data_IF_048037755061
#
_entry.id   IF_048037755061
#
_cell.length_a   1.000
_cell.length_b   1.000
_cell.length_c   1.000
_cell.angle_alpha   90.00
_cell.angle_beta   90.00
_cell.angle_gamma   90.00
#
_symmetry.space_group_name_H-M   'P 1'
#
loop_
_entity.id
_entity.type
_entity.pdbx_description
1 polymer ?
#
# COMPACT_ATOMS: atom_id res chain seq x y z
N UNK A 1 21.11 0.18 3.29
CA UNK A 1 22.25 -0.68 3.82
C UNK A 1 21.35 -1.53 4.29
N UNK A 2 21.54 -3.08 3.80
CA UNK A 2 20.94 -4.13 4.94
C UNK A 2 21.98 -4.43 6.08
N UNK A 3 20.73 -4.65 6.94
CA UNK A 3 21.59 -5.15 8.21
C UNK A 3 21.68 -6.66 8.32
N UNK A 4 22.83 -7.34 8.89
CA UNK A 4 22.49 -8.69 9.42
C UNK A 4 22.08 -8.56 10.70
N UNK A 5 21.95 -9.67 11.12
CA UNK A 5 21.95 -10.36 12.83
C UNK A 5 22.41 -9.57 13.75
N UNK A 6 23.86 -10.06 13.28
CA UNK A 6 25.01 -9.40 14.32
C UNK A 6 25.27 -8.01 14.09
N UNK A 7 24.97 -7.59 12.91
CA UNK A 7 25.23 -6.20 12.69
C UNK A 7 23.97 -4.93 13.72
N UNK A 8 22.97 -6.05 13.69
CA UNK A 8 21.83 -5.40 14.45
C UNK A 8 21.81 -5.07 15.77
N UNK A 9 22.48 -6.51 16.45
CA UNK A 9 22.56 -6.85 17.58
C UNK A 9 24.15 -6.01 18.41
N UNK A 10 25.01 -5.19 17.42
CA UNK A 10 25.80 -4.32 17.70
C UNK A 10 25.05 -3.33 17.18
N UNK A 11 24.23 -2.77 16.67
CA UNK A 11 23.54 -1.17 16.74
C UNK A 11 23.19 -1.48 17.91
N UNK A 12 22.02 -2.22 18.44
CA UNK A 12 21.16 -2.22 19.75
C UNK A 12 21.93 -1.70 20.76
N UNK A 13 23.29 -2.39 20.95
CA UNK A 13 24.04 -2.65 21.98
C UNK A 13 24.76 -0.76 22.22
N UNK A 14 25.25 -0.11 20.78
CA UNK A 14 26.00 0.84 21.05
C UNK A 14 25.04 2.46 20.66
N UNK A 15 23.90 2.28 20.49
CA UNK A 15 22.92 3.14 20.09
C UNK A 15 21.99 3.25 21.19
N UNK A 16 22.17 2.60 22.83
CA UNK A 16 21.06 2.39 23.65
C UNK A 16 19.81 2.19 23.33
N UNK A 17 19.49 1.17 22.50
CA UNK A 17 18.40 1.08 22.22
C UNK A 17 17.67 -0.22 23.66
N UNK A 18 16.50 0.32 23.84
CA UNK A 18 15.59 -0.35 24.79
C UNK A 18 14.63 -0.92 24.58
N UNK A 19 13.74 -0.45 23.39
CA UNK A 19 12.45 -1.59 23.00
C UNK A 19 12.68 -1.54 21.55
N UNK A 20 12.48 -3.09 21.51
CA UNK A 20 11.89 -3.55 19.88
C UNK A 20 10.60 -3.61 19.43
N UNK A 21 10.18 -2.90 18.76
CA UNK A 21 8.95 -3.14 17.66
C UNK A 21 8.92 -4.37 16.78
N UNK A 22 8.86 -5.61 17.32
CA UNK A 22 8.13 -6.38 15.97
C UNK A 22 7.27 -6.86 15.19
N UNK A 23 7.17 -5.78 14.08
CA UNK A 23 6.11 -5.21 13.42
C UNK A 23 5.75 -6.31 12.20
N UNK A 24 4.58 -6.76 12.02
CA UNK A 24 3.54 -7.33 11.60
C UNK A 24 2.55 -7.32 10.91
N UNK A 25 1.58 -8.09 9.81
CA UNK A 25 0.68 -7.24 9.18
C UNK A 25 -0.69 -8.03 9.70
N UNK A 26 -1.88 -7.93 9.76
CA UNK A 26 -3.24 -8.42 9.75
C UNK A 26 -3.47 -8.49 7.96
N UNK A 27 -4.37 -8.91 7.69
CA UNK A 27 -5.01 -9.36 6.50
C UNK A 27 -5.50 -8.34 5.97
N UNK A 28 -6.03 -7.44 6.46
CA UNK A 28 -6.30 -6.27 5.40
C UNK A 28 -5.50 -4.80 5.83
N UNK A 29 -4.36 -5.78 6.08
CA UNK A 29 -2.85 -4.61 5.87
C UNK A 29 -2.01 -3.96 7.19
N UNK A 30 -3.45 -3.76 8.06
CA UNK A 30 -2.66 -3.02 8.88
C UNK A 30 -1.91 -3.47 10.59
N UNK A 31 -1.25 -2.44 10.46
CA UNK A 31 0.07 -2.65 10.98
C UNK A 31 -0.39 -3.34 12.74
N UNK A 32 0.80 -4.18 12.96
CA UNK A 32 0.79 -4.53 14.33
C UNK A 32 1.92 -4.96 15.00
N UNK A 33 2.19 -4.80 16.24
CA UNK A 33 3.30 -4.98 17.05
C UNK A 33 3.24 -5.80 17.88
N UNK A 34 4.59 -6.76 18.54
CA UNK A 34 4.75 -6.63 19.80
C UNK A 34 5.83 -6.16 20.15
N UNK A 35 5.88 -6.02 21.28
CA UNK A 35 7.58 -5.18 21.87
C UNK A 35 8.18 -5.89 22.96
N UNK A 36 9.46 -5.93 22.59
CA UNK A 36 10.25 -6.66 23.02
C UNK A 36 11.52 -5.66 23.59
N UNK A 37 11.97 -6.87 25.05
CA UNK A 37 13.64 -5.49 25.41
C UNK A 37 14.56 -6.09 24.64
N UNK A 38 15.40 -4.99 24.89
CA UNK A 38 16.51 -5.41 23.92
C UNK A 38 17.42 -6.40 24.27
N UNK A 39 17.49 -7.05 25.54
CA UNK A 39 18.02 -8.13 25.81
C UNK A 39 17.21 -9.31 25.11
N UNK A 40 16.02 -9.38 24.74
CA UNK A 40 15.23 -10.11 24.14
C UNK A 40 15.46 -10.67 22.46
N UNK A 41 16.27 -9.67 22.14
CA UNK A 41 16.47 -9.73 20.74
C UNK A 41 17.32 -10.92 20.35
N UNK A 42 18.57 -11.73 20.53
CA UNK A 42 19.23 -12.61 20.43
C UNK A 42 18.11 -13.87 20.06
N UNK A 43 16.94 -14.30 21.17
CA UNK A 43 16.22 -14.57 21.33
C UNK A 43 15.07 -14.78 19.92
N UNK A 44 14.91 -13.53 19.89
CA UNK A 44 13.70 -13.17 19.13
C UNK A 44 14.22 -13.51 17.41
N UNK A 45 15.73 -13.65 17.27
CA UNK A 45 16.21 -13.92 15.64
C UNK A 45 16.31 -15.69 15.59
N UNK A 46 17.15 -16.36 16.95
CA UNK A 46 17.27 -17.72 17.18
C UNK A 46 15.69 -18.53 17.42
N UNK A 47 15.04 -18.35 18.07
CA UNK A 47 13.16 -19.05 18.23
C UNK A 47 12.11 -18.35 18.35
N UNK A 48 12.15 -16.79 17.95
CA UNK A 48 11.34 -15.79 17.22
C UNK A 48 10.39 -15.75 18.69
N UNK A 49 9.70 -14.96 18.70
CA UNK A 49 8.63 -14.32 19.95
C UNK A 49 7.54 -14.82 19.70
N UNK A 50 6.19 -15.71 20.63
CA UNK A 50 5.35 -16.48 20.13
C UNK A 50 3.99 -15.00 20.53
N UNK A 51 3.08 -15.30 19.77
CA UNK A 51 2.16 -14.11 19.81
C UNK A 51 0.41 -15.17 19.59
N UNK A 52 -0.39 -14.47 20.52
CA UNK A 52 -2.03 -15.08 20.11
C UNK A 52 -2.80 -14.94 19.04
N UNK A 53 -2.22 -15.84 17.88
CA UNK A 53 -2.95 -15.76 16.39
C UNK A 53 -4.28 -15.67 16.57
N UNK A 54 -5.41 -16.45 17.35
CA UNK A 54 -6.59 -16.21 17.32
C UNK A 54 -6.88 -14.74 17.54
N UNK A 55 -6.46 -13.94 18.14
CA UNK A 55 -7.05 -12.88 18.65
C UNK A 55 -6.68 -11.40 17.20
N UNK A 56 -6.35 -12.25 16.06
CA UNK A 56 -6.10 -11.37 15.02
C UNK A 56 -7.43 -12.21 14.04
N UNK A 57 -7.89 -11.35 13.48
CA UNK A 57 -9.21 -11.70 12.72
C UNK A 57 -8.53 -12.51 11.25
N UNK A 58 -9.42 -13.62 11.12
CA UNK A 58 -8.97 -14.40 9.66
C UNK A 58 -7.63 -15.10 10.40
N UNK A 59 -6.77 -14.70 11.00
CA UNK A 59 -5.71 -15.95 11.26
C UNK A 59 -6.04 -17.01 11.57
N UNK A 60 -6.20 -17.29 12.85
CA UNK A 60 -6.10 -19.15 13.46
C UNK A 60 -7.42 -19.14 14.63
N UNK A 61 -7.61 -20.71 14.27
CA UNK A 61 -8.70 -20.75 15.92
C UNK A 61 -7.91 -21.12 17.06
N UNK A 62 -8.61 -20.83 18.17
CA UNK A 62 -8.25 -20.73 20.01
C UNK A 62 -7.17 -22.28 20.06
N UNK A 63 -7.89 -23.22 19.31
CA UNK A 63 -7.18 -24.43 19.43
C UNK A 63 -5.68 -24.54 18.93
N UNK A 64 -5.53 -23.96 17.68
CA UNK A 64 -3.87 -23.73 17.14
C UNK A 64 -3.49 -22.20 17.22
N UNK A 65 -3.79 -21.53 18.01
CA UNK A 65 -3.34 -20.13 18.41
C UNK A 65 -1.90 -19.79 18.13
N UNK A 66 -1.03 -20.56 18.60
CA UNK A 66 0.41 -19.63 18.56
C UNK A 66 1.04 -20.42 17.19
N UNK A 67 1.43 -18.66 16.97
CA UNK A 67 2.30 -18.65 15.71
C UNK A 67 3.71 -17.63 16.21
N UNK A 68 4.86 -17.08 15.89
CA UNK A 68 5.79 -16.99 15.89
C UNK A 68 6.36 -15.52 15.20
N UNK A 69 6.58 -14.62 16.02
CA UNK A 69 7.17 -13.65 14.63
C UNK A 69 8.96 -13.63 15.06
N UNK A 70 9.30 -13.70 13.61
CA UNK A 70 10.93 -13.34 13.76
C UNK A 70 11.16 -12.41 12.53
N UNK A 71 12.03 -11.54 13.73
CA UNK A 71 12.39 -10.00 12.96
C UNK A 71 13.49 -10.20 11.83
N UNK A 72 13.18 -9.57 10.89
CA UNK A 72 14.00 -9.65 10.03
C UNK A 72 14.98 -8.64 10.06
N UNK A 73 16.61 -8.92 10.00
CA UNK A 73 17.19 -7.61 10.18
C UNK A 73 17.59 -6.57 9.29
N UNK A 74 17.11 -7.07 8.24
CA UNK A 74 17.23 -5.79 6.68
C UNK A 74 16.31 -5.07 7.20
N UNK A 75 15.48 -5.13 8.05
CA UNK A 75 14.40 -3.69 7.94
C UNK A 75 14.54 -3.13 9.26
N UNK A 76 15.48 -2.87 9.91
CA UNK A 76 15.60 -1.99 11.08
C UNK A 76 15.20 -0.81 11.00
N UNK A 77 14.75 -0.37 11.58
CA UNK A 77 14.24 1.20 11.39
C UNK A 77 14.25 2.21 12.51
N UNK A 78 14.65 3.19 13.10
CA UNK A 78 14.52 3.81 14.29
C UNK A 78 13.24 4.71 14.12
N UNK A 79 12.61 4.75 15.15
CA UNK A 79 11.46 5.69 15.44
C UNK A 79 11.85 7.48 15.68
N UNK A 80 11.79 8.20 14.84
CA UNK A 80 12.99 9.56 14.73
C UNK A 80 11.65 9.92 15.77
N UNK A 81 10.28 9.93 16.11
CA UNK A 81 9.64 10.75 17.28
C UNK A 81 9.27 9.91 18.25
N UNK A 82 10.52 9.15 19.00
CA UNK A 82 10.57 8.49 20.28
C UNK A 82 11.80 9.49 20.77
N UNK A 83 11.98 9.57 22.16
CA UNK A 83 13.00 9.79 22.89
C UNK A 83 14.83 9.28 22.21
N UNK A 84 15.68 10.53 22.11
CA UNK A 84 16.65 9.77 21.70
C UNK A 84 17.61 9.53 22.61
N UNK A 85 16.90 8.92 23.92
CA UNK A 85 17.50 8.40 25.11
C UNK A 85 16.99 7.00 25.10
N UNK A 86 17.20 5.54 25.20
CA UNK A 86 16.98 4.73 25.37
C UNK A 86 15.69 4.13 24.16
N UNK A 87 16.45 4.48 23.06
CA UNK A 87 16.34 4.58 21.60
C UNK A 87 14.40 3.49 21.43
N UNK A 88 13.95 3.33 20.48
CA UNK A 88 13.04 2.62 20.00
C UNK A 88 13.07 2.43 18.22
N UNK A 89 13.40 1.03 18.19
CA UNK A 89 13.59 0.78 16.86
C UNK A 89 12.40 -0.36 16.03
N UNK A 90 12.02 -0.49 15.25
CA UNK A 90 11.17 -1.29 14.46
C UNK A 90 11.73 -2.23 13.57
N UNK A 91 12.27 -3.59 13.51
CA UNK A 91 12.35 -4.62 12.65
C UNK A 91 10.48 -5.03 11.95
N UNK A 92 10.35 -5.29 10.68
CA UNK A 92 9.24 -6.13 10.31
C UNK A 92 9.88 -7.57 10.51
N UNK A 93 8.56 -8.50 10.93
CA UNK A 93 8.83 -9.63 10.94
C UNK A 93 8.01 -10.82 9.77
N UNK A 94 8.53 -11.84 9.65
CA UNK A 94 8.02 -13.25 9.48
C UNK A 94 7.27 -13.96 10.55
N UNK A 95 5.91 -14.08 9.91
CA UNK A 95 5.55 -15.36 10.68
C UNK A 95 5.26 -16.52 10.43
N UNK A 96 5.60 -17.28 11.22
CA UNK A 96 6.19 -18.69 11.04
C UNK A 96 4.73 -19.48 12.13
N UNK A 97 4.72 -20.95 11.97
CA UNK A 97 4.15 -21.79 12.44
C UNK A 97 5.14 -22.60 13.40
N UNK A 98 4.87 -22.95 15.01
CA UNK A 98 5.71 -23.91 15.86
C UNK A 98 6.70 -24.41 15.23
N UNK A 99 6.48 -25.54 13.50
CA UNK A 99 7.07 -26.27 13.26
C UNK A 99 8.55 -25.17 12.02
N UNK A 100 8.27 -23.95 12.61
CA UNK A 100 9.46 -23.01 11.62
C UNK A 100 9.02 -22.69 10.02
N UNK A 101 7.96 -23.65 9.68
CA UNK A 101 7.22 -23.09 8.35
C UNK A 101 6.46 -21.88 8.17
N UNK A 102 6.63 -20.79 7.07
CA UNK A 102 6.19 -20.08 7.23
C UNK A 102 4.29 -19.95 7.17
N UNK A 103 3.99 -19.12 8.11
CA UNK A 103 2.43 -19.07 8.11
C UNK A 103 1.97 -18.87 6.73
N UNK A 104 1.17 -19.18 6.20
CA UNK A 104 0.71 -19.03 4.98
C UNK A 104 -0.26 -17.98 4.37
N UNK A 105 -0.94 -17.52 5.72
CA UNK A 105 -1.60 -16.22 5.54
C UNK A 105 -0.59 -15.08 5.57
N UNK A 106 0.53 -14.69 5.78
CA UNK A 106 1.41 -13.62 6.43
C UNK A 106 1.34 -12.60 4.84
N UNK A 107 0.53 -11.78 4.65
CA UNK A 107 0.90 -11.63 3.56
C UNK A 107 2.17 -10.64 2.99
N UNK A 108 2.88 -10.61 4.04
CA UNK A 108 4.11 -10.27 3.17
C UNK A 108 5.44 -11.31 3.07
N UNK A 109 4.87 -12.81 3.54
CA UNK A 109 5.55 -13.83 2.76
C UNK A 109 4.76 -13.94 1.42
N UNK A 110 3.33 -13.99 0.98
CA UNK A 110 2.81 -13.92 -0.45
C UNK A 110 3.22 -13.11 -1.12
N UNK A 111 3.90 -11.93 -0.83
CA UNK A 111 4.85 -11.39 -1.68
C UNK A 111 5.67 -11.64 -2.01
N UNK A 112 6.51 -11.87 -0.83
CA UNK A 112 7.96 -12.45 -1.07
C UNK A 112 7.91 -13.36 -2.40
N UNK A 113 7.38 -14.30 -1.99
CA UNK A 113 7.16 -16.03 -2.98
C UNK A 113 6.16 -15.15 -4.43
N UNK A 114 5.25 -14.27 -4.57
CA UNK A 114 5.16 -13.70 -5.96
C UNK A 114 6.31 -12.87 -6.54
N UNK A 115 7.64 -12.13 -5.40
CA UNK A 115 8.62 -11.84 -6.25
C UNK A 115 9.12 -12.69 -7.25
N UNK A 116 10.09 -13.38 -6.01
CA UNK A 116 10.66 -14.66 -6.49
C UNK A 116 10.05 -15.82 -8.16
N UNK A 117 8.46 -15.76 -7.72
CA UNK A 117 8.23 -16.39 -9.02
C UNK A 117 7.99 -15.63 -10.53
N UNK A 118 7.78 -14.57 -10.32
CA UNK A 118 7.94 -13.57 -11.54
C UNK A 118 9.74 -13.70 -12.11
N UNK A 119 10.58 -13.36 -11.10
CA UNK A 119 12.01 -13.69 -11.07
C UNK A 119 12.24 -15.53 -11.89
N UNK A 120 11.68 -16.23 -11.25
CA UNK A 120 12.24 -17.42 -11.83
C UNK A 120 10.99 -18.06 -13.11
N UNK A 121 9.87 -17.54 -13.09
CA UNK A 121 9.61 -17.95 -14.09
C UNK A 121 9.30 -16.65 -15.66
N UNK A 122 9.61 -15.95 -15.38
CA UNK A 122 9.33 -14.94 -16.79
C UNK A 122 11.43 -14.18 -16.49
N UNK A 123 11.94 -14.19 -15.75
CA UNK A 123 12.99 -13.69 -15.82
C UNK A 123 13.70 -12.43 -15.43
N UNK A 124 11.98 -11.70 -14.79
CA UNK A 124 11.62 -10.27 -14.55
C UNK A 124 11.89 -9.73 -13.14
N UNK A 125 12.06 -8.39 -13.01
CA UNK A 125 11.75 -7.87 -11.96
C UNK A 125 10.61 -6.62 -12.03
N UNK A 126 9.37 -6.59 -10.99
CA UNK A 126 9.14 -5.64 -11.13
C UNK A 126 9.40 -4.48 -10.04
N UNK A 127 9.36 -3.41 -10.00
CA UNK A 127 9.04 -2.07 -9.51
C UNK A 127 8.11 -1.28 -8.84
N UNK A 128 7.55 -0.98 -8.10
CA UNK A 128 6.28 -0.31 -7.65
C UNK A 128 6.83 0.83 -6.96
N UNK A 129 5.94 1.58 -7.00
CA UNK A 129 5.58 3.31 -6.49
C UNK A 129 4.18 3.40 -6.37
N UNK A 130 4.01 4.11 -4.52
CA UNK A 130 2.27 4.39 -5.11
C UNK A 130 2.39 5.84 -4.40
N UNK A 131 1.63 6.93 -4.90
CA UNK A 131 1.08 7.80 -5.00
C UNK A 131 -0.14 8.06 -3.62
N UNK A 132 0.22 8.93 -2.29
CA UNK A 132 -0.70 8.47 -1.49
C UNK A 132 -1.66 9.88 -1.25
N UNK A 133 -2.70 10.17 -1.40
CA UNK A 133 -3.94 10.72 -0.96
C UNK A 133 -4.51 10.64 0.42
N UNK A 134 -4.33 11.85 1.01
CA UNK A 134 -4.87 11.80 2.85
C UNK A 134 -5.61 13.07 2.95
N UNK A 135 -6.76 13.08 3.85
CA UNK A 135 -7.08 14.18 4.29
C UNK A 135 -6.62 14.54 5.50
N UNK A 136 -6.58 16.01 6.34
CA UNK A 136 -6.58 16.34 7.31
C UNK A 136 -8.05 16.98 8.01
N UNK A 137 -8.15 16.74 8.96
CA UNK A 137 -9.62 16.97 9.48
C UNK A 137 -8.87 17.61 11.37
N UNK A 138 -10.04 18.49 11.66
CA UNK A 138 -9.46 19.27 12.87
C UNK A 138 -10.07 18.21 13.62
N UNK A 139 -9.46 18.23 14.76
CA UNK A 139 -10.25 17.50 16.18
C UNK A 139 -11.82 17.94 16.92
N UNK A 140 -12.26 17.73 17.80
CA UNK A 140 -13.16 18.11 18.51
C UNK A 140 -12.39 18.85 19.76
N UNK A 141 -13.17 19.26 20.55
CA UNK A 141 -12.63 19.37 22.01
C UNK A 141 -12.66 18.28 22.95
N UNK A 142 -12.84 17.20 22.66
CA UNK A 142 -12.33 16.30 23.30
C UNK A 142 -11.53 15.29 22.77
N UNK A 143 -11.10 15.88 21.97
CA UNK A 143 -9.87 14.98 20.80
C UNK A 143 -10.49 14.21 19.57
N UNK A 144 -11.78 13.91 19.41
CA UNK A 144 -12.43 12.96 18.44
C UNK A 144 -12.21 13.76 16.99
N UNK A 145 -11.79 12.83 16.15
CA UNK A 145 -11.85 13.32 15.00
C UNK A 145 -12.77 13.94 14.34
N UNK A 146 -13.40 15.12 13.68
CA UNK A 146 -14.25 15.61 13.05
C UNK A 146 -14.31 15.43 11.65
N UNK A 147 -15.46 15.70 10.68
CA UNK A 147 -15.34 16.00 9.03
C UNK A 147 -14.99 17.58 8.47
N UNK A 148 -14.35 18.22 9.61
CA UNK A 148 -14.07 19.58 9.48
C UNK A 148 -12.52 19.60 8.78
N UNK A 149 -12.29 19.84 7.48
CA UNK A 149 -10.93 20.15 7.03
C UNK A 149 -10.39 21.00 7.84
N UNK A 150 -8.74 20.44 7.54
CA UNK A 150 -7.56 21.73 8.50
C UNK A 150 -7.47 23.40 7.82
N UNK A 151 -8.05 22.96 6.33
CA UNK A 151 -7.70 23.93 5.44
C UNK A 151 -9.36 24.12 4.41
N UNK A 152 -9.34 24.85 3.32
CA UNK A 152 -9.85 25.37 1.96
C UNK A 152 -9.61 25.41 1.35
N UNK A 153 -7.88 24.89 0.74
CA UNK A 153 -7.11 25.22 -0.17
C UNK A 153 -7.57 24.35 -1.21
N UNK A 154 -7.09 24.69 -2.65
CA UNK A 154 -7.40 23.47 -3.70
C UNK A 154 -5.82 23.09 -4.30
N UNK A 155 -5.74 22.46 -5.85
CA UNK A 155 -4.64 21.90 -5.75
C UNK A 155 -4.01 22.95 -6.61
N UNK A 156 -2.62 22.68 -5.48
CA UNK A 156 -1.42 23.38 -5.69
C UNK A 156 -1.20 24.52 -5.52
N UNK A 157 -2.47 25.04 -4.77
CA UNK A 157 -2.11 26.45 -3.27
C UNK A 157 -1.06 26.40 -2.65
N UNK A 158 -0.68 27.47 -2.32
CA UNK A 158 0.51 28.07 -1.25
C UNK A 158 0.06 28.16 0.19
N UNK A 159 0.60 28.52 0.62
CA UNK A 159 0.67 29.09 2.59
C UNK A 159 0.42 30.42 2.02
N UNK A 160 -0.44 31.83 2.80
CA UNK A 160 -1.48 31.10 4.09
C UNK A 160 -2.48 29.80 3.78
N UNK A 161 -2.87 29.71 2.44
CA UNK A 161 -4.17 28.99 2.53
C UNK A 161 -4.45 27.67 2.22
N UNK A 162 -3.08 27.05 2.28
CA UNK A 162 -2.12 26.12 1.99
C UNK A 162 -1.99 25.62 3.79
N UNK A 163 -2.80 25.00 4.95
CA UNK A 163 -2.27 25.24 6.19
C UNK A 163 -1.28 23.64 6.40
N UNK A 164 -1.46 22.73 5.60
CA UNK A 164 -0.82 21.34 5.53
C UNK A 164 0.43 21.56 4.98
N UNK A 165 1.33 22.41 4.34
CA UNK A 165 2.77 22.64 4.27
C UNK A 165 3.61 22.10 5.18
N UNK A 166 3.50 22.44 6.24
CA UNK A 166 4.21 22.47 7.62
C UNK A 166 4.40 20.96 7.89
N UNK A 167 2.58 20.59 7.98
CA UNK A 167 2.63 18.98 8.07
C UNK A 167 3.42 18.20 7.19
N UNK A 168 3.31 18.51 5.54
CA UNK A 168 3.90 17.51 4.41
C UNK A 168 5.67 17.49 4.64
N UNK A 169 6.03 18.62 4.97
CA UNK A 169 7.63 18.84 5.48
C UNK A 169 7.84 18.19 6.47
N UNK A 170 7.03 18.14 7.82
CA UNK A 170 7.54 17.18 8.62
C UNK A 170 7.55 15.76 8.55
N UNK A 171 6.20 15.61 7.21
CA UNK A 171 5.94 14.08 6.91
C UNK A 171 7.53 13.91 6.37
N UNK A 172 7.89 14.66 5.55
CA UNK A 172 9.45 14.01 4.60
C UNK A 172 10.09 13.71 5.00
N UNK A 173 10.96 15.05 5.85
CA UNK A 173 12.10 14.89 7.20
C UNK A 173 11.97 13.36 7.81
N UNK A 174 10.45 12.92 8.18
CA UNK A 174 10.19 11.98 9.45
C UNK A 174 11.07 10.66 8.17
N UNK A 175 10.51 10.36 7.06
CA UNK A 175 10.82 9.77 5.68
C UNK A 175 12.39 9.56 5.49
N UNK A 176 12.75 10.96 5.72
CA UNK A 176 13.90 10.69 5.19
C UNK A 176 14.90 9.65 6.31
N UNK A 177 14.64 10.20 7.89
CA UNK A 177 15.29 9.76 8.75
C UNK A 177 15.07 8.02 9.23
N UNK A 178 13.43 7.60 8.39
CA UNK A 178 13.56 6.29 8.51
C UNK A 178 14.10 5.59 7.21
N UNK A 179 15.01 6.08 6.25
CA UNK A 179 15.51 5.81 4.86
C UNK A 179 14.95 5.69 3.68
N UNK A 180 13.28 6.44 3.45
CA UNK A 180 12.14 6.17 2.32
C UNK A 180 12.76 8.02 1.84
N UNK A 181 13.27 7.58 0.70
CA UNK A 181 13.17 9.62 0.02
C UNK A 181 12.10 9.53 -0.48
N UNK A 182 11.11 10.93 -0.18
CA UNK A 182 10.59 11.64 -0.68
C UNK A 182 10.55 11.96 -2.24
N UNK A 183 9.65 12.33 -2.76
CA UNK A 183 10.27 12.74 -4.35
C UNK A 183 8.87 14.40 -4.60
N UNK A 184 7.83 14.40 -4.26
CA UNK A 184 6.95 15.28 -4.00
C UNK A 184 5.88 15.36 -3.04
N UNK A 185 5.43 16.41 -2.51
CA UNK A 185 4.03 17.01 -1.87
C UNK A 185 3.93 18.10 -2.26
N UNK A 186 2.21 18.11 -2.42
CA UNK A 186 1.09 19.86 -2.30
C UNK A 186 0.20 18.80 -1.72
N UNK A 187 -0.55 19.85 -2.17
CA UNK A 187 -2.43 20.37 -1.66
C UNK A 187 -2.49 19.46 -2.64
N UNK A 188 -3.76 18.94 -2.46
CA UNK A 188 -4.58 18.03 -3.63
C UNK A 188 -5.81 19.18 -4.06
N UNK A 189 -7.03 18.85 -4.42
CA UNK A 189 -8.10 19.38 -5.41
C UNK A 189 -9.04 19.09 -3.64
N UNK A 190 -9.23 18.74 -2.89
CA UNK A 190 -10.37 18.36 -1.88
C UNK A 190 -9.74 19.27 -1.08
N UNK A 191 -10.72 20.31 0.55
CA UNK A 191 -10.25 21.30 0.66
C UNK A 191 -9.35 20.04 2.32
N UNK A 192 -8.73 20.21 2.59
CA UNK A 192 -7.14 19.43 3.67
C UNK A 192 -6.86 18.21 3.04
N UNK A 193 -6.87 18.12 1.53
CA UNK A 193 -6.52 17.29 1.01
C UNK A 193 -4.84 17.14 0.82
N UNK A 194 -4.41 16.53 0.77
CA UNK A 194 -2.56 16.25 0.36
C UNK A 194 -2.30 14.73 -0.04
N UNK A 195 -1.20 15.08 -0.93
CA UNK A 195 -0.06 13.99 -1.13
C UNK A 195 1.10 14.18 -1.35
N UNK A 196 1.76 12.90 -0.89
CA UNK A 196 3.04 13.16 -0.55
C UNK A 196 3.63 11.63 -1.62
N UNK A 197 4.71 12.11 -2.33
CA UNK A 197 5.02 10.75 -3.17
C UNK A 197 6.69 10.58 -2.24
N UNK A 198 6.74 9.04 -2.40
CA UNK A 198 7.97 8.28 -2.22
C UNK A 198 8.34 7.86 -3.43
N UNK A 199 10.01 7.58 -3.59
CA UNK A 199 10.70 6.75 -4.72
C UNK A 199 10.36 5.47 -4.84
N UNK A 200 9.74 5.05 -6.08
CA UNK A 200 9.39 3.53 -6.31
C UNK A 200 10.89 2.60 -5.69
N UNK A 201 10.44 2.06 -5.50
CA UNK A 201 11.77 0.20 -5.01
C UNK A 201 11.05 -1.06 -5.79
N UNK A 202 11.75 -2.16 -5.47
CA UNK A 202 10.99 -3.19 -5.14
C UNK A 202 9.94 -3.36 -4.78
N UNK A 203 8.80 -4.48 -5.11
CA UNK A 203 7.82 -4.71 -4.70
C UNK A 203 7.61 -4.75 -2.82
N UNK A 204 8.48 -5.87 -2.29
CA UNK A 204 8.38 -5.68 -0.96
C UNK A 204 8.91 -4.42 -0.23
N UNK A 205 9.82 -3.67 -0.53
CA UNK A 205 10.29 -2.42 -0.40
C UNK A 205 9.12 -1.59 -0.03
N UNK A 206 8.56 -1.34 -0.98
CA UNK A 206 7.51 -0.50 -1.84
C UNK A 206 6.19 -0.42 -0.65
N UNK A 207 5.78 -1.94 -0.41
CA UNK A 207 4.94 -2.54 0.37
C UNK A 207 4.96 -2.06 1.83
N UNK A 208 6.48 -2.01 2.30
CA UNK A 208 7.12 -1.69 3.80
C UNK A 208 6.96 -0.50 4.05
N UNK A 209 7.03 0.24 2.89
CA UNK A 209 7.15 1.97 2.62
C UNK A 209 6.22 2.58 2.62
N UNK A 210 5.11 1.41 2.05
CA UNK A 210 3.36 2.63 2.09
C UNK A 210 3.46 1.97 3.58
N UNK A 211 3.19 0.97 4.25
CA UNK A 211 2.73 0.57 5.39
C UNK A 211 3.53 1.38 6.51
N UNK A 212 4.65 2.45 6.56
CA UNK A 212 5.32 3.19 7.07
C UNK A 212 4.76 4.20 6.98
N UNK A 213 5.04 4.57 5.43
CA UNK A 213 4.03 6.19 5.53
C UNK A 213 2.79 6.69 6.04
N UNK A 214 1.83 5.72 5.93
CA UNK A 214 0.59 5.86 6.69
C UNK A 214 1.08 5.92 7.91
N UNK A 215 1.71 4.68 8.65
CA UNK A 215 1.66 5.68 10.16
C UNK A 215 2.80 6.40 10.72
N UNK A 216 3.54 7.36 9.83
CA UNK A 216 4.40 8.17 9.92
C UNK A 216 3.08 9.67 10.03
N UNK A 217 2.12 9.52 9.00
CA UNK A 217 1.42 10.60 8.36
C UNK A 217 0.64 10.60 9.59
N UNK A 218 -0.21 9.67 10.23
CA UNK A 218 -1.19 9.54 11.22
C UNK A 218 -0.38 10.22 12.56
N UNK A 219 1.04 10.13 12.63
CA UNK A 219 2.13 10.15 13.94
C UNK A 219 2.12 11.77 13.84
N UNK A 220 2.21 12.17 12.65
CA UNK A 220 2.66 13.64 11.98
C UNK A 220 1.54 14.65 12.33
N UNK A 221 0.05 14.32 11.96
CA UNK A 221 -0.90 14.49 11.98
C UNK A 221 -1.28 14.96 13.47
N UNK A 222 -1.40 13.82 14.38
CA UNK A 222 -1.56 13.66 15.94
C UNK A 222 -0.67 14.53 16.74
N UNK A 223 0.44 14.73 16.30
CA UNK A 223 1.56 16.01 17.14
C UNK A 223 1.23 17.25 16.68
N UNK A 224 0.78 17.22 15.63
CA UNK A 224 0.23 18.76 15.01
C UNK A 224 -1.44 19.07 15.82
N UNK A 225 -2.23 18.16 16.43
CA UNK A 225 -3.32 18.17 17.07
C UNK A 225 -4.57 18.46 15.87
N UNK A 226 -3.96 17.15 14.67
CA UNK A 226 -5.07 16.94 13.36
C UNK A 226 -4.99 15.26 13.74
N UNK A 227 -6.05 14.94 12.59
CA UNK A 227 -6.55 13.59 12.09
C UNK A 227 -6.48 13.36 10.40
N UNK A 228 -5.35 13.00 10.52
CA UNK A 228 -5.14 12.03 9.27
C UNK A 228 -6.02 11.05 8.81
N UNK A 229 -6.96 11.02 8.17
CA UNK A 229 -8.06 10.33 7.07
C UNK A 229 -7.61 9.74 5.74
N UNK A 230 -7.41 8.91 5.71
CA UNK A 230 -7.51 7.47 4.55
C UNK A 230 -8.32 6.73 3.92
N UNK A 231 -9.35 7.19 4.42
CA UNK A 231 -10.74 6.68 3.84
C UNK A 231 -10.69 7.32 2.43
N UNK A 232 -11.63 5.92 1.51
CA UNK A 232 -11.86 6.14 0.38
C UNK A 232 -12.19 7.88 -0.37
N UNK A 233 -13.59 7.92 0.43
CA UNK A 233 -14.70 9.03 0.11
C UNK A 233 -14.68 9.33 1.12
N UNK A 234 -13.86 10.28 1.99
CA UNK A 234 -13.71 11.48 3.27
C UNK A 234 -15.22 12.16 3.50
N UNK A 235 -14.96 13.11 2.48
CA UNK A 235 -16.55 14.07 2.22
C UNK A 235 -17.34 13.63 0.69
N UNK A 236 -18.54 13.22 1.00
CA UNK A 236 -19.02 12.71 0.01
C UNK A 236 -19.02 13.64 -1.46
N UNK A 237 -19.30 14.95 -1.82
CA UNK A 237 -18.85 15.92 -2.76
C UNK A 237 -17.92 16.09 -3.04
N UNK A 238 -16.48 15.97 -2.45
CA UNK A 238 -15.40 16.31 -2.81
C UNK A 238 -14.26 15.00 -3.36
N UNK A 239 -13.45 15.51 -4.05
CA UNK A 239 -12.41 14.17 -4.79
C UNK A 239 -11.95 12.84 -3.27
N UNK A 240 -11.93 11.77 -3.67
CA UNK A 240 -11.70 10.74 -3.09
C UNK A 240 -10.27 10.55 -2.31
N UNK A 241 -9.71 9.69 -1.75
CA UNK A 241 -8.22 9.25 -1.70
C UNK A 241 -7.95 8.40 -2.50
N UNK A 242 -6.93 8.36 -3.36
CA UNK A 242 -6.66 7.09 -4.34
C UNK A 242 -5.53 7.11 -3.54
N UNK A 243 -4.74 5.89 -3.77
CA UNK A 243 -3.08 4.89 -3.75
C UNK A 243 -3.14 4.29 -5.48
N UNK A 244 -2.79 5.75 -6.20
CA UNK A 244 -2.20 5.02 -7.57
C UNK A 244 -0.73 4.04 -7.23
N UNK A 245 -1.38 3.03 -8.35
CA UNK A 245 0.24 1.66 -8.30
C UNK A 245 0.71 1.90 -9.52
N UNK A 246 1.97 2.87 -9.45
CA UNK A 246 2.73 2.91 -10.46
C UNK A 246 3.68 1.22 -10.64
N UNK A 247 3.78 0.99 -11.85
CA UNK A 247 4.58 -0.49 -11.54
C UNK A 247 5.76 -0.14 -13.02
N UNK A 248 6.63 -0.54 -12.90
CA UNK A 248 7.62 -0.40 -14.08
C UNK A 248 8.25 -1.86 -14.37
N UNK A 249 8.55 -2.55 -15.28
CA UNK A 249 9.20 -3.71 -15.27
C UNK A 249 10.87 -3.31 -15.92
N UNK A 250 11.79 -4.61 -15.29
CA UNK A 250 13.79 -4.49 -15.96
C UNK A 250 13.43 -4.51 -17.22
N UNK A 251 12.22 -5.47 -18.35
CA UNK A 251 12.37 -5.10 -19.73
C UNK A 251 11.04 -4.67 -20.04
N UNK A 252 11.49 -3.32 -20.89
CA UNK A 252 10.23 -2.50 -21.34
C UNK A 252 9.34 -3.53 -22.53
N UNK A 253 9.95 -4.23 -23.50
CA UNK A 253 9.25 -5.22 -23.97
C UNK A 253 7.67 -5.96 -23.60
N UNK A 254 8.17 -6.33 -22.37
CA UNK A 254 6.89 -7.00 -21.55
C UNK A 254 6.03 -6.19 -20.99
N UNK A 255 5.90 -5.18 -20.95
CA UNK A 255 4.38 -3.69 -20.65
C UNK A 255 3.60 -4.03 -21.66
N UNK A 256 2.97 -4.81 -22.69
CA UNK A 256 2.04 -4.59 -23.06
C UNK A 256 1.68 -5.85 -22.88
N UNK A 257 2.19 -7.24 -22.23
CA UNK A 257 1.59 -8.05 -21.86
C UNK A 257 1.26 -8.08 -20.11
N UNK A 258 2.27 -7.36 -19.51
CA UNK A 258 1.69 -7.00 -17.93
C UNK A 258 0.46 -6.20 -18.14
N UNK A 259 0.69 -5.11 -18.90
CA UNK A 259 -0.89 -4.42 -18.82
C UNK A 259 -2.26 -5.13 -19.39
N UNK A 260 -2.18 -6.05 -20.34
CA UNK A 260 -3.57 -6.67 -20.59
C UNK A 260 -3.45 -7.71 -19.63
N UNK A 261 -2.42 -8.85 -18.73
CA UNK A 261 -2.75 -9.53 -17.43
C UNK A 261 -3.35 -8.83 -16.55
N UNK A 262 -2.97 -7.52 -16.25
CA UNK A 262 -4.03 -6.79 -15.27
C UNK A 262 -5.09 -6.69 -15.59
N UNK A 263 -4.89 -5.96 -16.64
CA UNK A 263 -6.80 -5.09 -17.38
C UNK A 263 -7.54 -6.94 -17.47
N UNK A 264 -7.21 -7.87 -17.71
CA UNK A 264 -8.17 -9.58 -17.56
C UNK A 264 -8.64 -9.92 -16.37
N UNK A 265 -7.68 -9.59 -15.19
CA UNK A 265 -8.02 -9.80 -13.83
C UNK A 265 -8.36 -8.46 -12.86
N UNK A 266 -8.57 -7.41 -13.50
CA UNK A 266 -9.14 -6.11 -12.32
C UNK A 266 -10.21 -6.22 -11.86
N UNK A 267 -11.53 -6.87 -12.85
CA UNK A 267 -12.59 -7.47 -11.75
C UNK A 267 -11.80 -7.86 -10.31
N UNK A 268 -11.43 -9.47 -10.70
CA UNK A 268 -10.85 -10.29 -9.41
C UNK A 268 -10.46 -9.80 -8.52
N UNK A 269 -9.38 -9.29 -8.79
CA UNK A 269 -8.63 -8.32 -7.62
C UNK A 269 -9.07 -6.91 -7.29
N UNK A 270 -10.23 -6.58 -8.09
CA UNK A 270 -10.54 -5.20 -7.51
C UNK A 270 -11.36 -5.03 -5.85
N UNK A 271 -11.75 -6.42 -5.19
CA UNK A 271 -12.11 -6.38 -4.06
C UNK A 271 -11.14 -6.31 -3.16
N UNK A 272 -9.48 -6.48 -3.20
CA UNK A 272 -8.62 -6.24 -2.32
C UNK A 272 -7.57 -5.00 -2.54
N UNK A 273 -8.11 -4.49 -3.76
CA UNK A 273 -7.66 -3.37 -4.15
C UNK A 273 -8.33 -2.29 -3.76
N UNK A 274 -9.97 -2.16 -3.65
CA UNK A 274 -11.05 -1.52 -2.93
C UNK A 274 -12.00 -2.25 -2.07
N UNK A 275 -10.98 -2.46 -0.85
CA UNK A 275 -11.76 -3.61 0.24
C UNK A 275 -12.69 -3.35 1.18
N UNK A 276 -13.46 -2.12 0.61
CA UNK A 276 -14.44 -0.84 2.14
C UNK A 276 -15.85 -0.46 0.96
N UNK A 277 -16.46 -0.76 1.43
CA UNK A 277 -17.92 -0.30 1.04
C UNK A 277 -17.76 1.16 0.62
N UNK A 278 -17.35 2.21 1.05
CA UNK A 278 -16.87 3.37 1.16
C UNK A 278 -15.57 3.27 -0.23
N UNK A 279 -15.16 2.75 -0.38
CA UNK A 279 -14.22 2.47 -1.63
C UNK A 279 -14.91 2.55 -3.09
N UNK A 280 -16.28 2.21 -2.60
CA UNK A 280 -17.17 2.30 -4.04
C UNK A 280 -18.16 3.50 -4.74
N UNK A 281 -17.86 4.30 -3.16
CA UNK A 281 -18.14 6.05 -3.45
C UNK A 281 -17.77 6.96 -3.84
N UNK A 282 -15.78 6.25 -3.90
CA UNK A 282 -15.20 6.86 -4.90
C UNK A 282 -14.97 6.50 -6.42
N UNK A 283 -15.42 5.49 -6.67
CA UNK A 283 -14.71 4.62 -8.12
C UNK A 283 -16.34 5.43 -8.58
N UNK A 284 -15.77 5.68 -10.16
CA UNK A 284 -16.50 6.18 -11.20
C UNK A 284 -16.62 8.11 -11.24
N UNK A 285 -16.48 8.93 -10.10
CA UNK A 285 -16.44 10.15 -9.62
C UNK A 285 -15.34 10.75 -9.27
N UNK A 286 -15.21 11.75 -9.77
CA UNK A 286 -13.81 13.23 -9.30
C UNK A 286 -12.69 12.62 -9.37
N UNK A 287 -12.77 11.99 -10.80
CA UNK A 287 -11.08 11.48 -11.45
C UNK A 287 -10.84 10.40 -11.21
N UNK A 288 -11.48 9.39 -9.94
CA UNK A 288 -11.56 7.97 -9.88
C UNK A 288 -11.78 7.14 -11.27
N UNK A 289 -11.75 6.14 -11.73
CA UNK A 289 -11.57 5.96 -12.85
C UNK A 289 -12.47 4.46 -12.28
N UNK A 290 -13.26 3.95 -13.04
CA UNK A 290 -13.96 2.95 -13.29
C UNK A 290 -13.95 1.61 -14.55
N UNK A 291 -13.75 2.22 -15.81
CA UNK A 291 -13.98 1.32 -16.76
C UNK A 291 -12.70 0.86 -17.17
N UNK A 292 -12.89 -0.63 -17.19
CA UNK A 292 -11.64 -1.65 -17.84
C UNK A 292 -10.98 -0.93 -19.09
N UNK A 293 -9.99 -0.17 -19.31
CA UNK A 293 -9.76 0.03 -20.55
C UNK A 293 -8.14 1.06 -20.16
N UNK A 294 -7.01 1.11 -20.63
CA UNK A 294 -6.35 1.94 -20.64
C UNK A 294 -6.05 2.71 -21.90
N UNK A 295 -4.80 4.11 -21.19
CA UNK A 295 -4.79 5.03 -22.32
C UNK A 295 -3.77 6.02 -21.97
N UNK A 296 -2.72 6.08 -23.16
CA UNK A 296 -1.87 7.40 -22.83
C UNK A 296 -2.73 8.49 -22.30
N UNK A 297 -1.73 9.00 -20.99
CA UNK A 297 -1.73 10.39 -20.73
C UNK A 297 -3.69 10.23 -20.25
N UNK A 298 -4.26 9.56 -20.33
CA UNK A 298 -5.31 9.33 -20.02
C UNK A 298 -6.09 9.21 -18.13
N UNK A 299 -6.36 10.23 -17.32
CA UNK A 299 -6.65 9.90 -16.06
C UNK A 299 -8.01 8.95 -16.21
N UNK A 300 -9.00 9.06 -16.72
CA UNK A 300 -10.04 8.44 -16.92
C UNK A 300 -10.10 6.79 -17.25
N UNK A 301 -8.74 6.50 -17.50
CA UNK A 301 -8.80 5.20 -17.77
C UNK A 301 -8.51 4.57 -16.38
N UNK A 302 -8.56 3.39 -16.38
CA UNK A 302 -8.22 2.57 -14.81
C UNK A 302 -6.29 2.51 -14.99
N UNK A 303 -6.33 2.04 -16.03
CA UNK A 303 -4.87 2.55 -16.60
C UNK A 303 -4.36 3.02 -17.38
N UNK A 304 -3.19 3.95 -16.75
CA UNK A 304 -2.92 5.19 -17.47
C UNK A 304 -1.50 4.57 -17.67
N UNK A 305 -0.64 5.15 -19.23
CA UNK A 305 0.37 5.45 -19.31
C UNK A 305 0.94 7.07 -19.29
N UNK A 306 1.85 7.03 -18.21
CA UNK A 306 2.25 8.68 -17.97
C UNK A 306 3.08 8.73 -18.94
N UNK A 307 3.40 10.09 -19.57
CA UNK A 307 4.15 10.45 -20.29
C UNK A 307 5.39 10.53 -19.68
N UNK A 308 6.45 9.49 -20.47
CA UNK A 308 7.71 9.81 -19.75
C UNK A 308 8.67 9.62 -20.32
N UNK A 309 10.09 10.86 -20.14
CA UNK A 309 11.05 10.89 -20.92
C UNK A 309 12.51 9.33 -20.94
N UNK A 310 11.82 8.40 -19.84
CA UNK A 310 12.44 7.18 -19.63
C UNK A 310 11.72 6.08 -19.63
N UNK A 311 11.91 5.07 -18.92
CA UNK A 311 11.24 4.08 -18.80
C UNK A 311 9.98 3.83 -18.88
N UNK A 312 8.95 3.42 -19.43
CA UNK A 312 7.14 3.20 -19.32
C UNK A 312 7.22 2.68 -17.92
N UNK A 313 5.82 3.01 -17.44
CA UNK A 313 5.43 2.70 -16.46
C UNK A 313 4.32 2.91 -17.02
N UNK A 314 3.26 1.96 -15.96
CA UNK A 314 1.99 1.56 -15.84
C UNK A 314 1.49 2.02 -14.72
N UNK A 315 0.17 2.86 -14.69
CA UNK A 315 -0.53 3.56 -13.43
C UNK A 315 -1.38 3.24 -12.80
N UNK A 316 -2.05 2.12 -11.96
CA UNK A 316 -3.25 1.83 -12.08
C UNK A 316 -3.51 2.47 -11.00
N UNK A 317 -5.08 3.53 -11.35
CA UNK A 317 -5.41 4.43 -10.63
C UNK A 317 -7.16 4.17 -9.69
N UNK A 318 -7.45 2.84 -10.24
CA UNK A 318 -8.64 2.02 -9.18
C UNK A 318 -8.28 1.71 -7.57
N UNK A 319 -7.12 1.42 -7.19
CA UNK A 319 -6.85 1.37 -5.64
C UNK A 319 -7.22 2.60 -5.01
N UNK A 320 -7.15 2.39 -3.45
CA UNK A 320 -7.69 3.44 -2.57
C UNK A 320 -6.28 3.13 -1.37
N UNK A 321 -6.10 3.98 -0.57
CA UNK A 321 -5.12 4.08 0.66
C UNK A 321 -5.82 3.25 1.60
N UNK A 322 -7.10 2.00 1.53
CA UNK A 322 -7.82 1.26 2.43
C UNK A 322 -6.92 -0.15 1.92
N UNK A 323 -6.41 -0.34 0.68
CA UNK A 323 -5.78 -1.66 0.66
C UNK A 323 -4.69 -2.38 1.74
N UNK A 324 -4.91 -3.79 1.48
CA UNK A 324 -3.45 -4.06 2.06
C UNK A 324 -2.53 -4.26 0.42
N UNK A 325 -1.21 -3.09 0.72
CA UNK A 325 -0.31 -3.32 -0.27
C UNK A 325 0.55 -4.66 -0.67
N UNK A 326 0.37 -5.80 0.08
CA UNK A 326 1.06 -6.48 -0.13
C UNK A 326 0.64 -7.68 -0.89
N UNK A 327 -1.28 -7.31 -0.59
CA UNK A 327 -1.66 -8.44 -1.38
C UNK A 327 -2.25 -7.52 -2.60
N UNK A 328 -2.20 -6.50 -2.61
CA UNK A 328 -2.47 -5.95 -3.85
C UNK A 328 -1.14 -5.87 -5.01
N UNK A 329 -0.25 -6.01 -4.26
CA UNK A 329 1.45 -6.03 -5.12
C UNK A 329 1.41 -7.65 -5.64
N UNK A 330 1.14 -8.25 -4.74
CA UNK A 330 1.10 -10.15 -5.38
C UNK A 330 -0.12 -10.78 -5.84
N UNK A 331 -0.85 -9.70 -6.43
CA UNK A 331 -2.42 -10.11 -7.22
C UNK A 331 -1.73 -9.30 -8.31
N UNK A 332 -1.31 -8.30 -8.53
CA UNK A 332 -0.66 -7.54 -9.37
C UNK A 332 0.72 -8.11 -10.93
N UNK A 333 1.33 -9.05 -9.33
CA UNK A 333 2.46 -9.78 -10.15
C UNK A 333 1.88 -10.93 -10.49
N UNK A 334 1.07 -11.72 -9.96
CA UNK A 334 0.62 -12.70 -10.85
C UNK A 334 -0.40 -12.00 -12.44
N UNK A 335 -1.08 -11.64 -12.00
CA UNK A 335 -1.75 -11.10 -13.19
C UNK A 335 -0.53 -10.74 -14.85
N UNK A 336 0.69 -9.91 -13.43
CA UNK A 336 1.45 -10.10 -14.79
C UNK A 336 2.32 -11.13 -15.35
N UNK A 337 2.49 -11.97 -14.65
CA UNK A 337 2.91 -13.17 -14.52
C UNK A 337 1.80 -14.43 -15.85
N UNK A 338 0.56 -14.18 -15.81
CA UNK A 338 -0.21 -14.12 -16.47
C UNK A 338 -0.69 -14.33 -18.21
N UNK A 339 0.03 -12.51 -17.64
CA UNK A 339 -0.44 -11.70 -19.11
C UNK A 339 0.92 -12.27 -19.98
N UNK A 340 2.04 -12.32 -19.15
CA UNK A 340 3.33 -12.62 -20.20
C UNK A 340 3.48 -14.10 -20.61
N UNK A 341 2.90 -15.17 -19.69
CA UNK A 341 3.07 -16.27 -20.05
C UNK A 341 1.81 -16.66 -21.29
N UNK A 342 0.81 -16.23 -21.08
CA UNK A 342 0.00 -16.18 -22.19
C UNK A 342 -0.26 -15.51 -23.13
N UNK A 343 1.13 -14.74 -23.32
CA UNK A 343 1.89 -13.79 -24.60
C UNK A 343 0.01 -13.01 -24.69
N UNK A 344 -0.74 -12.50 -23.91
CA UNK A 344 -1.99 -11.26 -23.89
C UNK A 344 -1.51 -10.17 -24.48
N UNK A 345 -2.20 -9.80 -25.24
CA UNK A 345 -2.31 -8.34 -26.14
C UNK A 345 -3.31 -7.57 -25.47
N UNK A 346 -2.72 -6.32 -25.14
CA UNK A 346 -3.52 -5.34 -24.74
C UNK A 346 -4.65 -5.18 -25.45
N UNK A 347 -6.06 -4.22 -25.40
CA UNK A 347 -6.82 -3.83 -26.25
C UNK A 347 -6.41 -2.02 -27.09
N UNK A 348 -7.01 -1.79 -27.60
CA UNK A 348 -6.78 -0.50 -28.56
C UNK A 348 -6.89 0.34 -27.23
N UNK A 349 -5.60 1.22 -26.94
CA UNK A 349 -5.82 2.46 -26.17
C UNK A 349 -6.81 3.56 -26.49
N UNK A 350 -7.55 3.69 -25.40
CA UNK A 350 -9.02 5.05 -25.46
C UNK A 350 -7.89 6.33 -25.32
N UNK A 351 -8.41 7.21 -26.01
CA UNK A 351 -8.19 8.67 -25.64
C UNK A 351 -9.58 9.50 -25.36
N UNK A 352 -11.12 8.90 -25.12
CA UNK A 352 -11.99 9.22 -24.44
C UNK A 352 -11.54 9.66 -23.30
N UNK A 353 -12.63 10.71 -22.94
CA UNK A 353 -12.97 11.20 -21.50
C UNK A 353 -13.68 10.82 -20.89
N UNK A 354 -13.56 9.33 -20.24
CA UNK A 354 -14.51 8.41 -19.54
C UNK A 354 -15.31 8.82 -18.08
N UNK A 355 -14.91 10.61 -17.70
CA UNK A 355 -15.60 11.25 -17.03
C UNK A 355 -16.71 11.88 -17.59
N UNK A 356 -16.66 12.18 -18.96
CA UNK A 356 -18.14 12.63 -19.57
C UNK A 356 -18.81 11.50 -19.26
N UNK A 357 -20.24 12.21 -18.85
CA UNK A 357 -21.15 11.01 -18.75
C UNK A 357 -21.50 10.30 -20.19
N UNK A 358 -21.91 11.66 -21.32
CA UNK A 358 -22.24 10.85 -22.81
C UNK A 358 -21.59 10.44 -22.95
N UNK A 359 -20.14 10.68 -23.10
CA UNK A 359 -18.88 9.57 -23.84
C UNK A 359 -19.17 7.99 -23.06
N UNK A 360 -18.90 8.30 -21.78
CA UNK A 360 -19.47 6.88 -20.83
C UNK A 360 -20.51 6.10 -21.36
N UNK A 361 -21.56 6.78 -21.57
CA UNK A 361 -22.54 5.86 -22.37
C UNK A 361 -22.73 4.98 -22.79
N UNK A 362 -21.96 5.78 -24.28
CA UNK A 362 -21.57 5.54 -25.39
C UNK A 362 -20.50 4.68 -25.68
N UNK A 363 -20.07 4.45 -25.08
CA UNK A 363 -18.58 3.90 -25.00
C UNK A 363 -19.63 2.03 -24.47
N UNK A 364 -18.66 0.74 -25.08
CA UNK A 364 -18.43 -0.38 -24.90
C UNK A 364 -17.75 -1.06 -23.73
N UNK A 365 -17.20 0.11 -23.07
CA UNK A 365 -15.81 -0.65 -21.79
C UNK A 365 -16.92 -1.13 -20.47
N UNK A 366 -16.56 -2.58 -20.16
CA UNK A 366 -16.62 -2.96 -18.79
C UNK A 366 -16.59 -1.87 -18.08
N UNK A 367 -17.35 -2.06 -16.33
CA UNK A 367 -16.96 -1.68 -15.43
C UNK A 367 -16.30 -2.15 -14.60
N UNK A 368 -15.41 -2.28 -13.80
CA UNK A 368 -14.83 -3.33 -12.50
C UNK A 368 -16.50 -3.14 -11.55
N UNK A 369 -16.46 -3.77 -10.84
CA UNK A 369 -17.67 -3.96 -9.89
C UNK A 369 -18.13 -2.72 -9.24
N UNK A 370 -19.19 -2.65 -8.85
CA UNK A 370 -20.03 -1.27 -8.23
C UNK A 370 -19.63 -1.33 -7.14
N UNK A 371 -19.84 -2.60 -6.54
CA UNK A 371 -20.04 -2.89 -4.94
C UNK A 371 -18.99 -3.58 -4.06
N UNK A 372 -18.72 -3.75 -2.94
CA UNK A 372 -18.17 -4.65 -2.27
C UNK A 372 -18.86 -5.77 -2.75
N UNK A 373 -20.17 -6.60 -2.20
CA UNK A 373 -20.38 -7.53 -2.44
C UNK A 373 -20.56 -7.80 -4.02
N UNK A 374 -20.94 -7.12 -4.65
CA UNK A 374 -19.85 -7.51 -6.45
C UNK A 374 -18.53 -8.50 -6.07
N UNK A 375 -17.56 -7.41 -6.03
CA UNK A 375 -16.35 -7.49 -5.97
C UNK A 375 -15.85 -8.57 -4.96
N UNK A 376 -16.50 -9.24 -3.63
CA UNK A 376 -16.02 -10.47 -3.39
C UNK A 376 -16.84 -11.45 -3.95
N UNK A 377 -17.83 -11.36 -4.66
CA UNK A 377 -18.36 -12.59 -5.32
C UNK A 377 -17.64 -12.84 -6.34
N UNK A 378 -17.15 -11.26 -7.32
CA UNK A 378 -16.23 -11.87 -8.34
C UNK A 378 -14.77 -12.76 -8.06
N UNK A 379 -14.01 -12.10 -6.96
CA UNK A 379 -12.77 -12.72 -5.83
C UNK A 379 -13.09 -14.33 -5.70
N UNK A 380 -14.04 -14.51 -4.70
CA UNK A 380 -14.59 -15.56 -4.30
C UNK A 380 -14.55 -16.96 -5.79
N UNK A 381 -15.65 -16.23 -6.09
CA UNK A 381 -15.63 -17.36 -7.74
C UNK A 381 -14.49 -17.38 -8.69
N UNK A 382 -13.23 -16.85 -8.80
CA UNK A 382 -12.29 -16.58 -9.47
C UNK A 382 -11.30 -17.64 -8.87
N UNK A 383 -10.61 -18.77 -10.05
CA UNK A 383 -10.02 -19.91 -10.13
C UNK A 383 -8.46 -19.32 -9.66
N UNK A 384 -8.39 -17.70 -10.36
CA UNK A 384 -6.86 -17.16 -10.21
C UNK A 384 -6.65 -17.08 -9.19
N UNK A 385 -7.74 -15.72 -8.04
CA UNK A 385 -7.68 -15.62 -7.11
C UNK A 385 -7.24 -16.86 -5.58
N UNK A 386 -8.27 -18.31 -6.31
CA UNK A 386 -8.09 -19.25 -5.29
C UNK A 386 -6.73 -19.88 -5.51
N UNK A 387 -6.32 -19.79 -6.45
CA UNK A 387 -4.62 -20.45 -7.15
C UNK A 387 -3.53 -20.25 -6.34
N UNK A 388 -4.00 -18.21 -5.98
CA UNK A 388 -2.96 -17.64 -4.67
C UNK A 388 -3.04 -17.86 -3.77
N UNK A 389 -4.25 -17.46 -2.70
CA UNK A 389 -4.58 -16.90 -1.57
C UNK A 389 -4.75 -17.95 -0.96
N UNK A 390 -5.98 -19.26 -2.19
CA UNK A 390 -6.40 -19.93 -1.33
C UNK A 390 -7.90 -19.95 -1.03
N UNK A 391 -8.76 -20.25 -0.58
CA UNK A 391 -10.22 -19.83 -0.03
C UNK A 391 -10.14 -18.65 0.65
N UNK A 392 -10.70 -17.93 0.12
CA UNK A 392 -11.45 -16.68 1.40
C UNK A 392 -12.07 -16.68 2.14
#
# INVERSE_FOLDING_TARGET
MYYTEEEVLEYVKEEDVKFIRLAYFDLSGKQKNATIMASELPRAFEDGISFDASAIKGFEDPNKSDLFLFPEASTLSVLPWRPSAGKVIRMFCSIRYPDGKPYKKDCRYLLKTAVEKIKNECGLELHFGTEFEFYLFKLDENGLPTKIPFDNATYMDLAPEDKGENIRRNICFTLEQMGITPVASHHEEGPGQNEVDFRYSDALTTADNASTFKWIVRTKAAESGLYADFSPKPIQDKPGSGMHINISSSDDSKNENILAGILSHIEEITYFLNPTENSYNRLGELKAPRYICWGKENRSAILRVPASKGNLRLELRSPDSTCNPYLAFTLLIHAAIDGIKQNLKAPPATNKNLFDAKIAKSSSYKTIPDTLDEAKNCAENSDFIKGILGEL
#
